data_IF_855405716665
#
_entry.id   IF_855405716665
#
_cell.length_a   1.000
_cell.length_b   1.000
_cell.length_c   1.000
_cell.angle_alpha   90.00
_cell.angle_beta   90.00
_cell.angle_gamma   90.00
#
_symmetry.space_group_name_H-M   'P 1'
#
loop_
_entity.id
_entity.type
_entity.pdbx_description
1 polymer ?
#
# COMPACT_ATOMS: atom_id res chain seq x y z
N UNK A 1 -17.46 31.47 25.85
CA UNK A 1 -16.37 30.31 26.38
C UNK A 1 -15.38 30.43 24.78
N UNK A 2 -14.05 30.58 24.45
CA UNK A 2 -13.48 30.81 23.45
C UNK A 2 -13.21 29.25 23.62
N UNK A 3 -14.08 28.64 22.24
CA UNK A 3 -13.57 27.50 21.82
C UNK A 3 -11.68 27.68 21.72
N UNK A 4 -10.76 26.92 22.33
CA UNK A 4 -9.27 26.92 21.32
C UNK A 4 -9.11 26.28 20.16
N UNK A 5 -9.34 27.23 19.35
CA UNK A 5 -8.69 26.77 17.82
C UNK A 5 -7.69 26.05 18.06
N UNK A 6 -7.56 24.80 17.93
CA UNK A 6 -6.34 23.85 18.20
C UNK A 6 -5.60 24.27 16.81
N UNK A 7 -4.65 24.28 16.76
CA UNK A 7 -3.70 24.90 15.27
C UNK A 7 -3.73 23.42 14.53
N UNK A 8 -3.66 23.02 13.73
CA UNK A 8 -3.45 21.84 13.29
C UNK A 8 -2.16 21.18 13.54
N UNK A 9 -1.88 20.05 13.76
CA UNK A 9 -0.60 19.21 13.91
C UNK A 9 -0.05 18.98 12.52
N UNK A 10 0.79 19.93 12.17
CA UNK A 10 1.29 19.64 10.37
C UNK A 10 2.42 18.39 11.34
N UNK A 11 1.60 17.03 10.37
CA UNK A 11 2.58 15.72 10.96
C UNK A 11 3.64 16.32 9.60
N UNK A 12 5.07 16.03 9.70
CA UNK A 12 6.01 16.29 8.39
C UNK A 12 5.83 14.63 7.97
N UNK A 13 5.86 13.53 8.52
CA UNK A 13 6.45 12.39 7.27
C UNK A 13 5.24 11.34 8.21
N UNK A 14 4.10 10.79 7.42
CA UNK A 14 3.41 9.72 7.81
C UNK A 14 3.71 8.74 6.99
N UNK A 15 3.83 7.55 7.75
CA UNK A 15 5.04 6.15 7.02
C UNK A 15 4.13 5.10 7.48
N UNK A 16 3.28 4.30 6.28
CA UNK A 16 2.00 3.35 6.35
C UNK A 16 2.70 2.13 6.00
N UNK A 17 2.97 1.14 6.88
CA UNK A 17 3.01 -0.71 6.82
C UNK A 17 2.01 -1.04 6.09
N UNK A 18 1.57 -1.72 4.95
CA UNK A 18 0.42 -2.06 5.00
C UNK A 18 0.56 -3.13 3.82
N UNK A 19 -0.33 -4.43 4.68
CA UNK A 19 -0.45 -6.17 4.03
C UNK A 19 -1.28 -5.62 2.70
N UNK A 20 -1.00 -6.37 1.92
CA UNK A 20 -2.37 -6.00 0.38
C UNK A 20 -3.33 -6.04 0.51
N UNK A 21 -3.47 -7.09 1.49
CA UNK A 21 -5.21 -7.07 1.77
C UNK A 21 -5.73 -6.14 2.34
N UNK A 22 -5.01 -5.43 3.13
CA UNK A 22 -5.57 -4.04 3.91
C UNK A 22 -5.85 -3.04 3.17
N UNK A 23 -4.64 -2.86 2.23
CA UNK A 23 -4.48 -1.75 1.22
C UNK A 23 -5.60 -1.59 0.14
N UNK A 24 -5.90 -3.10 -0.51
CA UNK A 24 -7.10 -2.96 -1.69
C UNK A 24 -8.24 -3.01 -0.58
N UNK A 25 -8.76 -3.06 0.58
CA UNK A 25 -9.98 -3.18 1.43
C UNK A 25 -9.96 -1.48 1.75
N UNK A 26 -9.23 -0.22 1.15
CA UNK A 26 -9.23 0.99 1.53
C UNK A 26 -8.50 1.17 3.02
N UNK A 27 -7.70 1.02 3.41
CA UNK A 27 -7.14 1.07 4.96
C UNK A 27 -6.47 2.20 4.63
N UNK A 28 -5.35 2.91 3.82
CA UNK A 28 -4.83 3.95 3.66
C UNK A 28 -6.00 5.09 3.52
N UNK A 29 -6.91 5.01 2.43
CA UNK A 29 -8.09 6.20 2.64
C UNK A 29 -8.37 6.28 4.12
N UNK A 30 -8.73 5.57 4.67
CA UNK A 30 -9.51 5.29 6.11
C UNK A 30 -8.07 5.92 7.02
N UNK A 31 -7.17 5.70 7.09
CA UNK A 31 -6.22 6.62 7.68
C UNK A 31 -6.04 7.81 7.05
N UNK A 32 -5.77 7.95 6.14
CA UNK A 32 -5.58 9.79 5.37
C UNK A 32 -7.08 10.36 5.93
N UNK A 33 -7.91 9.64 5.87
CA UNK A 33 -9.52 10.38 6.23
C UNK A 33 -9.70 10.86 7.77
N UNK A 34 -8.32 10.33 8.26
CA UNK A 34 -8.58 10.47 10.41
C UNK A 34 -8.69 12.54 10.07
N UNK A 35 -9.60 12.72 10.84
CA UNK A 35 -9.77 14.05 11.06
C UNK A 35 -8.26 14.79 11.57
N UNK A 36 -7.67 15.82 11.17
CA UNK A 36 -6.65 16.81 12.32
C UNK A 36 -5.23 15.72 11.51
N UNK A 37 -5.29 14.54 11.23
CA UNK A 37 -4.37 14.01 10.52
C UNK A 37 -3.68 15.05 8.96
N UNK A 38 -2.47 15.73 9.25
CA UNK A 38 -2.38 16.55 7.81
C UNK A 38 -0.94 16.28 7.92
N UNK A 39 -0.56 14.78 7.05
CA UNK A 39 0.96 15.06 6.94
C UNK A 39 1.25 15.16 5.75
N UNK A 40 2.66 15.84 5.55
CA UNK A 40 3.08 16.55 4.43
C UNK A 40 3.45 15.77 3.17
N UNK A 41 4.28 14.89 3.65
CA UNK A 41 4.79 13.50 3.11
C UNK A 41 3.96 12.13 3.51
N UNK A 42 3.33 11.58 2.88
CA UNK A 42 2.64 9.81 3.19
C UNK A 42 3.64 9.13 2.45
N UNK A 43 4.17 7.85 2.99
CA UNK A 43 5.08 6.85 2.77
C UNK A 43 4.10 5.78 2.75
N UNK A 44 3.91 4.75 1.64
CA UNK A 44 3.22 3.79 1.33
C UNK A 44 4.02 3.08 1.54
N UNK A 45 4.48 1.35 2.35
CA UNK A 45 5.70 0.59 2.64
C UNK A 45 4.81 -0.57 2.60
N UNK A 46 5.39 -1.65 1.27
CA UNK A 46 4.92 -2.71 0.98
C UNK A 46 6.02 -3.84 0.97
N UNK A 47 6.51 -4.39 1.91
CA UNK A 47 7.29 -5.49 2.53
C UNK A 47 7.17 -6.51 1.68
N UNK A 48 8.35 -7.28 1.67
CA UNK A 48 8.02 -8.69 0.97
C UNK A 48 7.31 -9.57 1.58
N UNK A 49 6.92 -9.83 2.98
CA UNK A 49 6.32 -10.09 3.40
C UNK A 49 4.37 -9.88 3.85
N UNK A 50 4.59 -8.54 3.08
CA UNK A 50 2.95 -7.89 2.93
C UNK A 50 2.54 -8.24 1.66
N UNK A 51 3.29 -8.63 0.61
CA UNK A 51 2.58 -9.16 -0.58
C UNK A 51 1.50 -10.37 -0.45
N UNK A 52 0.80 -10.31 -1.61
CA UNK A 52 -0.51 -11.54 -1.98
C UNK A 52 0.41 -13.08 -1.63
N UNK A 53 -0.26 -13.96 -1.00
CA UNK A 53 0.85 -15.25 -0.65
C UNK A 53 1.88 -15.62 -0.95
N UNK A 54 2.96 -14.37 -0.42
CA UNK A 54 4.29 -14.10 -0.96
C UNK A 54 5.08 -15.38 0.18
N UNK A 55 4.32 -15.98 0.87
CA UNK A 55 4.91 -17.78 1.56
C UNK A 55 4.74 -18.49 0.33
N UNK A 56 3.60 -18.70 -0.93
CA UNK A 56 3.73 -19.51 -1.45
C UNK A 56 4.61 -19.15 -3.03
N UNK A 57 5.48 -18.43 -2.83
CA UNK A 57 5.99 -17.68 -3.91
C UNK A 57 5.06 -17.76 -5.29
N UNK A 58 3.91 -16.67 -4.65
CA UNK A 58 3.36 -16.31 -5.78
C UNK A 58 3.82 -15.06 -6.27
N UNK A 59 3.44 -15.11 -8.03
CA UNK A 59 3.94 -13.88 -8.75
C UNK A 59 3.57 -12.52 -8.17
N UNK A 60 4.25 -11.17 -8.02
CA UNK A 60 3.50 -10.09 -7.22
C UNK A 60 2.57 -9.44 -8.28
N UNK A 61 1.23 -9.32 -7.90
CA UNK A 61 0.62 -8.36 -7.93
C UNK A 61 0.11 -7.43 -7.40
N UNK A 62 -0.81 -6.23 -8.22
CA UNK A 62 -1.43 -5.31 -7.15
C UNK A 62 -2.56 -4.71 -7.85
N UNK A 63 -3.67 -4.73 -6.92
CA UNK A 63 -5.09 -4.16 -7.67
C UNK A 63 -5.21 -2.73 -7.70
N UNK A 64 -5.21 -2.15 -8.38
CA UNK A 64 -5.47 -0.58 -8.77
C UNK A 64 -6.79 -0.21 -7.98
N UNK A 65 -7.50 -0.72 -7.63
CA UNK A 65 -9.28 -0.44 -7.04
C UNK A 65 -8.79 1.09 -5.90
N UNK A 66 -7.86 0.78 -5.41
CA UNK A 66 -7.65 1.32 -3.74
C UNK A 66 -7.57 2.95 -3.79
N UNK A 67 -6.86 3.18 -5.21
CA UNK A 67 -6.16 4.56 -5.60
C UNK A 67 -7.45 5.49 -6.09
N UNK A 68 -8.35 5.10 -5.93
CA UNK A 68 -9.53 6.66 -6.03
C UNK A 68 -10.36 6.69 -4.54
N UNK A 69 -10.39 5.89 -3.63
CA UNK A 69 -10.33 5.77 -2.26
C UNK A 69 -9.57 6.79 -2.14
N UNK A 70 -8.46 6.52 -1.94
CA UNK A 70 -7.18 7.41 -1.33
C UNK A 70 -7.35 8.93 -2.03
N UNK A 71 -7.49 8.86 -3.63
CA UNK A 71 -8.21 10.57 -3.96
C UNK A 71 -9.23 11.22 -3.52
N UNK A 72 -10.45 10.38 -2.94
CA UNK A 72 -11.30 10.74 -2.55
C UNK A 72 -11.13 11.57 -1.27
N UNK A 73 -9.85 11.39 -0.48
CA UNK A 73 -9.92 11.68 0.55
C UNK A 73 -7.97 12.17 1.16
N UNK A 74 -7.52 12.10 0.21
CA UNK A 74 -6.09 12.55 0.56
C UNK A 74 -6.44 14.16 0.89
N UNK A 75 -5.68 14.67 1.62
CA UNK A 75 -5.30 15.85 2.45
C UNK A 75 -5.46 16.95 1.37
N UNK A 76 -5.10 18.50 1.40
CA UNK A 76 -4.10 19.14 0.95
C UNK A 76 -3.40 19.58 1.26
N UNK A 77 -2.91 19.10 2.55
CA UNK A 77 -1.54 19.04 2.88
C UNK A 77 -0.32 18.17 2.08
N UNK A 78 -1.00 17.02 1.68
CA UNK A 78 0.27 16.27 1.14
C UNK A 78 1.21 17.09 0.03
N UNK A 79 2.11 16.88 -0.19
CA UNK A 79 2.88 17.37 -1.38
C UNK A 79 3.79 16.48 -2.03
N UNK A 80 3.73 14.95 -1.11
CA UNK A 80 4.76 13.90 -1.57
C UNK A 80 4.14 12.68 -1.09
N UNK A 81 3.80 12.18 -1.77
CA UNK A 81 3.75 10.64 -1.87
C UNK A 81 4.69 9.71 -2.30
N UNK A 82 5.11 8.46 -1.42
CA UNK A 82 6.13 7.87 -1.84
C UNK A 82 5.96 6.21 -1.60
N UNK A 83 5.70 5.15 -2.75
CA UNK A 83 5.65 4.17 -2.66
C UNK A 83 6.56 3.29 -2.89
N UNK A 84 6.97 2.80 -1.40
CA UNK A 84 8.24 2.09 -1.22
C UNK A 84 7.70 0.37 -1.62
N UNK A 85 8.00 -0.63 -2.78
CA UNK A 85 8.27 -2.08 -3.30
C UNK A 85 9.11 -2.64 -2.88
N UNK A 86 8.89 -3.49 -1.60
CA UNK A 86 10.18 -4.24 -1.36
C UNK A 86 9.87 -5.91 -1.61
N UNK A 87 10.94 -6.34 -2.35
CA UNK A 87 10.79 -8.31 -2.34
C UNK A 87 11.85 -8.25 -2.21
N UNK A 88 12.33 -9.62 -2.31
CA UNK A 88 13.62 -10.73 -2.31
C UNK A 88 14.38 -10.54 -4.07
N UNK A 89 15.54 -9.99 -4.07
CA UNK A 89 16.04 -9.35 -4.88
C UNK A 89 15.99 -10.40 -6.01
N UNK A 90 15.71 -11.95 -6.25
CA UNK A 90 15.33 -12.95 -7.05
C UNK A 90 14.15 -12.17 -7.54
N UNK A 91 12.85 -11.48 -7.40
CA UNK A 91 11.59 -11.32 -7.42
C UNK A 91 11.99 -9.78 -8.22
N UNK A 92 13.36 -9.07 -8.11
CA UNK A 92 13.76 -7.35 -8.89
C UNK A 92 12.81 -7.17 -9.80
N UNK A 93 12.46 -8.09 -11.03
CA UNK A 93 12.11 -8.21 -12.64
C UNK A 93 10.49 -7.74 -12.01
N UNK A 94 10.08 -8.34 -11.22
CA UNK A 94 8.24 -8.28 -10.91
C UNK A 94 8.26 -6.94 -10.16
N UNK A 95 9.12 -6.22 -9.45
CA UNK A 95 8.80 -5.08 -8.26
C UNK A 95 8.97 -4.09 -9.83
N UNK A 96 10.19 -4.16 -10.46
CA UNK A 96 10.55 -3.13 -11.92
C UNK A 96 9.37 -3.09 -12.59
N UNK A 97 8.88 -4.20 -12.82
CA UNK A 97 7.44 -4.24 -14.03
C UNK A 97 6.02 -3.66 -13.27
N UNK A 98 5.90 -3.18 -12.33
CA UNK A 98 4.96 -3.05 -11.17
C UNK A 98 5.34 -1.64 -11.44
N UNK A 99 6.68 -1.31 -10.87
CA UNK A 99 7.09 0.08 -10.58
C UNK A 99 7.09 0.88 -11.81
N UNK A 100 7.25 0.41 -13.19
CA UNK A 100 7.29 0.96 -14.45
C UNK A 100 5.54 1.39 -14.95
N UNK A 101 4.69 0.48 -14.85
CA UNK A 101 3.56 0.48 -14.76
C UNK A 101 2.87 1.88 -13.94
N UNK A 102 3.16 1.72 -12.62
CA UNK A 102 2.83 2.68 -11.88
C UNK A 102 3.47 4.41 -12.30
N UNK A 103 4.61 4.47 -12.57
CA UNK A 103 5.22 5.43 -13.15
C UNK A 103 4.60 6.07 -14.62
N UNK A 104 4.20 4.96 -15.23
CA UNK A 104 3.47 5.55 -16.79
C UNK A 104 2.06 5.84 -16.43
N UNK A 105 1.93 5.31 -15.40
CA UNK A 105 0.02 5.37 -15.80
C UNK A 105 -0.63 5.95 -14.37
N UNK A 106 0.14 6.00 -12.86
CA UNK A 106 -0.52 6.34 -12.00
C UNK A 106 -0.42 7.98 -11.53
N UNK A 107 -1.26 8.07 -10.87
CA UNK A 107 -1.98 10.16 -10.40
C UNK A 107 -2.67 9.63 -9.37
N UNK A 108 -2.47 10.55 -8.41
CA UNK A 108 -3.35 10.80 -7.08
C UNK A 108 -4.02 12.22 -7.11
N UNK A 109 -5.41 12.63 -6.89
CA UNK A 109 -5.77 13.99 -6.51
C UNK A 109 -6.58 13.77 -4.87
N UNK A 110 -5.77 15.02 -4.59
CA UNK A 110 -5.96 15.57 -3.55
C UNK A 110 -7.30 16.37 -3.38
N UNK A 111 -7.77 16.98 -2.14
CA UNK A 111 -9.65 16.89 -2.13
C UNK A 111 -9.81 18.20 -2.45
N UNK A 112 -8.47 19.16 -2.38
CA UNK A 112 -8.42 20.27 -3.28
C UNK A 112 -8.42 20.21 -5.13
N UNK A 113 -8.46 19.27 -5.52
CA UNK A 113 -8.58 18.96 -6.92
C UNK A 113 -6.95 19.27 -7.29
N UNK A 114 -5.87 19.22 -6.70
CA UNK A 114 -4.38 19.13 -6.77
C UNK A 114 -4.08 17.79 -7.61
N UNK A 115 -3.73 17.41 -8.63
CA UNK A 115 -3.04 16.03 -8.86
C UNK A 115 -1.73 15.85 -8.43
N UNK A 116 -1.40 14.47 -8.06
CA UNK A 116 0.56 13.83 -7.69
C UNK A 116 0.77 13.62 -8.84
N UNK A 117 1.65 13.38 -9.87
CA UNK A 117 2.22 12.40 -10.66
C UNK A 117 3.47 12.46 -10.50
N UNK A 118 3.47 10.99 -11.09
CA UNK A 118 5.14 10.00 -11.43
C UNK A 118 5.91 11.33 -11.56
N UNK A 119 6.91 11.45 -10.48
CA UNK A 119 8.35 12.14 -10.77
C UNK A 119 9.49 11.61 -10.87
N UNK A 120 9.91 10.29 -9.93
CA UNK A 120 11.07 9.40 -10.20
C UNK A 120 10.93 8.02 -9.34
N UNK A 121 12.00 7.33 -10.16
CA UNK A 121 12.15 5.86 -8.98
C UNK A 121 13.26 5.84 -8.44
N UNK A 122 13.77 5.51 -7.44
CA UNK A 122 14.81 4.95 -7.31
C UNK A 122 14.97 3.75 -6.74
N UNK A 123 16.08 2.75 -6.54
CA UNK A 123 15.81 1.44 -6.30
C UNK A 123 17.37 1.70 -4.79
N UNK A 124 17.13 0.80 -3.92
CA UNK A 124 17.77 0.34 -2.91
C UNK A 124 18.13 -1.11 -2.65
N UNK A 125 18.79 -1.39 -1.96
CA UNK A 125 19.26 -2.87 -1.40
C UNK A 125 19.37 -3.10 0.19
N UNK A 126 18.85 -3.92 0.72
CA UNK A 126 19.56 -4.40 1.77
C UNK A 126 19.69 -6.05 2.71
N UNK A 127 20.09 -6.70 2.88
CA UNK A 127 20.14 -7.56 3.63
C UNK A 127 19.42 -8.39 4.50
N UNK A 128 18.77 -9.13 4.69
CA UNK A 128 18.64 -9.50 6.09
C UNK A 128 18.58 -10.93 6.48
N UNK A 129 18.27 -11.43 7.02
CA UNK A 129 17.93 -12.98 7.91
C UNK A 129 17.30 -13.48 7.26
N UNK A 130 17.39 -14.55 6.94
CA UNK A 130 16.58 -16.15 6.57
C UNK A 130 16.20 -16.53 7.52
N UNK A 131 16.32 -16.41 8.80
CA UNK A 131 15.88 -17.08 9.93
C UNK A 131 15.00 -16.12 10.92
N UNK A 132 13.66 -17.06 11.12
CA UNK A 132 12.72 -16.21 12.51
C UNK A 132 12.73 -17.23 13.19
N UNK A 133 12.94 -17.27 14.41
CA UNK A 133 12.75 -18.03 15.44
C UNK A 133 13.55 -19.59 15.24
N UNK A 134 12.23 -20.53 15.02
CA UNK A 134 13.12 -21.99 14.69
C UNK A 134 12.65 -21.95 13.29
N UNK A 135 12.48 -20.91 12.11
CA UNK A 135 11.90 -21.15 11.05
C UNK A 135 13.04 -20.92 9.97
N UNK A 136 12.93 -21.19 9.13
CA UNK A 136 14.24 -20.98 7.94
C UNK A 136 13.80 -20.58 6.36
N UNK A 137 13.84 -19.57 5.81
CA UNK A 137 13.85 -19.25 4.61
C UNK A 137 14.43 -19.69 3.16
N UNK A 138 14.94 -20.92 3.51
CA UNK A 138 15.94 -21.47 2.41
C UNK A 138 15.89 -20.93 1.01
N UNK A 139 14.89 -20.98 0.15
CA UNK A 139 14.21 -20.33 -1.04
C UNK A 139 15.05 -19.01 -1.22
N UNK A 140 14.96 -18.20 -0.53
CA UNK A 140 15.44 -16.62 -0.35
C UNK A 140 16.67 -16.57 -0.46
N UNK A 141 17.39 -17.17 0.06
CA UNK A 141 18.71 -16.92 0.59
C UNK A 141 19.67 -16.72 -0.94
N UNK A 142 20.60 -16.01 -0.43
CA UNK A 142 21.97 -15.73 -1.63
C UNK A 142 22.84 -16.77 -0.57
N UNK A 143 23.52 -16.74 0.32
CA UNK A 143 24.42 -17.17 1.01
C UNK A 143 23.32 -18.09 2.00
N UNK A 144 23.97 -18.74 3.19
CA UNK A 144 23.73 -19.46 3.97
C UNK A 144 23.24 -18.36 5.24
N UNK A 145 21.71 -18.55 5.70
CA UNK A 145 20.94 -18.01 6.28
C UNK A 145 20.61 -15.92 6.37
N UNK A 146 21.59 -16.04 5.06
CA UNK A 146 21.29 -14.33 4.18
C UNK A 146 20.07 -13.95 2.80
N UNK A 147 19.08 -13.15 3.36
CA UNK A 147 18.32 -13.10 2.31
C UNK A 147 18.89 -11.54 1.69
N UNK A 148 19.01 -11.28 -0.05
CA UNK A 148 18.88 -9.98 -0.47
C UNK A 148 17.58 -9.48 -0.80
N UNK A 149 17.03 -8.13 -0.50
CA UNK A 149 15.90 -7.71 -0.40
C UNK A 149 16.29 -6.18 -1.17
N UNK A 150 15.31 -6.04 -2.34
CA UNK A 150 15.43 -5.67 -3.86
C UNK A 150 13.78 -4.27 -3.04
N UNK A 151 14.32 -3.30 -2.98
CA UNK A 151 13.58 -1.60 -3.17
C UNK A 151 13.20 -1.08 -4.14
N UNK A 152 12.33 -0.82 -4.56
CA UNK A 152 11.79 0.40 -5.29
C UNK A 152 10.75 1.47 -5.06
N UNK A 153 11.14 2.73 -4.51
CA UNK A 153 10.59 3.99 -4.24
C UNK A 153 10.16 4.67 -5.21
N UNK A 154 8.77 4.92 -5.46
CA UNK A 154 8.20 5.85 -6.70
C UNK A 154 7.81 6.67 -5.68
N UNK A 155 8.08 8.35 -6.39
CA UNK A 155 7.69 9.34 -5.80
C UNK A 155 6.99 10.06 -6.44
N UNK A 156 5.84 10.54 -5.99
CA UNK A 156 4.78 11.22 -7.06
C UNK A 156 4.60 12.56 -6.36
N UNK A 157 4.60 14.05 -7.22
CA UNK A 157 4.80 15.19 -6.34
C UNK A 157 3.59 15.98 -7.03
N UNK A 158 3.15 17.14 -6.70
CA UNK A 158 2.75 17.88 -7.62
C UNK A 158 2.65 19.03 -8.52
N UNK A 159 2.29 19.02 -9.64
CA UNK A 159 2.73 19.77 -11.00
C UNK A 159 3.70 21.12 -10.84
N UNK A 160 3.04 21.81 -9.76
CA UNK A 160 4.22 22.64 -9.41
C UNK A 160 5.07 22.26 -9.02
N UNK A 161 5.66 21.33 -8.53
CA UNK A 161 6.81 20.83 -8.38
C UNK A 161 7.47 20.46 -9.18
N UNK A 162 7.06 19.99 -10.40
CA UNK A 162 7.58 19.58 -11.15
C UNK A 162 7.95 20.24 -12.68
N UNK A 163 9.34 20.14 -13.52
CA UNK A 163 9.28 21.18 -14.72
C UNK A 163 8.54 19.95 -15.21
N UNK A 164 7.88 20.86 -16.60
CA UNK A 164 7.01 20.72 -17.59
C UNK A 164 7.31 19.07 -18.31
N UNK A 165 8.60 18.95 -18.24
CA UNK A 165 9.02 17.56 -19.05
C UNK A 165 9.25 16.33 -18.70
N UNK A 166 8.92 16.22 -16.86
CA UNK A 166 9.32 15.21 -16.35
C UNK A 166 8.34 14.00 -15.39
N UNK A 167 7.33 14.46 -16.46
CA UNK A 167 5.86 13.71 -15.87
C UNK A 167 5.47 12.76 -17.03
N UNK A 168 5.07 12.17 -16.56
CA UNK A 168 4.55 10.83 -17.35
C UNK A 168 3.12 11.57 -18.81
N UNK A 169 3.29 12.25 -20.00
CA UNK A 169 1.97 12.25 -20.68
C UNK A 169 0.40 10.91 -20.62
N UNK A 170 1.04 9.94 -20.10
CA UNK A 170 -0.56 9.13 -20.06
C UNK A 170 -1.07 9.53 -18.92
N UNK A 171 0.02 9.40 -17.40
CA UNK A 171 -0.70 10.16 -16.33
C UNK A 171 -1.34 11.39 -15.79
N UNK A 172 -1.02 11.95 -17.09
CA UNK A 172 -1.37 13.37 -17.54
C UNK A 172 -3.10 13.30 -17.69
N UNK A 173 -2.89 12.41 -19.42
CA UNK A 173 -3.91 12.34 -19.96
C UNK A 173 -5.07 11.81 -18.73
N UNK A 174 -4.81 10.24 -18.07
CA UNK A 174 -5.62 9.76 -17.30
C UNK A 174 -5.90 10.86 -15.99
N UNK A 175 -5.42 11.77 -15.24
CA UNK A 175 -5.90 12.64 -14.88
C UNK A 175 -6.92 13.75 -15.30
N UNK A 176 -6.77 13.87 -16.39
CA UNK A 176 -8.03 15.12 -17.37
C UNK A 176 -9.14 14.56 -17.75
N UNK A 177 -9.05 13.02 -17.74
CA UNK A 177 -10.34 12.49 -18.67
C UNK A 177 -11.48 12.51 -17.89
N UNK A 178 -12.96 12.59 -17.79
CA UNK A 178 -14.17 13.17 -16.87
C UNK A 178 -14.58 11.80 -15.86
N UNK A 179 -15.45 12.41 -15.05
CA UNK A 179 -15.80 10.99 -14.35
C UNK A 179 -16.54 9.81 -14.99
N UNK A 180 -17.25 10.12 -15.84
CA UNK A 180 -18.21 9.25 -16.62
C UNK A 180 -17.05 8.39 -17.57
N UNK A 181 -16.02 9.17 -18.29
CA UNK A 181 -14.87 8.55 -19.06
C UNK A 181 -13.65 8.05 -17.57
N UNK A 182 -13.69 8.45 -16.40
CA UNK A 182 -12.99 7.77 -15.92
C UNK A 182 -13.36 6.67 -15.33
N UNK A 183 -14.81 6.33 -14.92
CA UNK A 183 -15.18 4.95 -14.90
C UNK A 183 -15.10 4.38 -15.69
N UNK A 184 -15.22 4.68 -17.30
CA UNK A 184 -14.94 3.52 -18.17
C UNK A 184 -13.69 3.12 -19.01
N UNK A 185 -12.73 4.46 -18.36
CA UNK A 185 -11.19 4.24 -18.54
C UNK A 185 -10.44 3.54 -17.91
N UNK A 186 -10.62 4.19 -16.27
CA UNK A 186 -10.29 2.93 -15.32
C UNK A 186 -10.83 1.53 -15.33
N UNK A 187 -12.34 1.68 -15.58
CA UNK A 187 -12.93 0.37 -15.45
C UNK A 187 -12.88 -0.27 -16.64
N UNK A 188 -13.10 -0.12 -17.85
CA UNK A 188 -13.49 -0.84 -19.12
C UNK A 188 -12.67 -0.56 -20.48
N UNK A 189 -11.62 0.18 -20.17
CA UNK A 189 -10.72 -0.18 -21.58
C UNK A 189 -9.37 -0.42 -21.48
N UNK A 190 -9.08 -0.80 -19.97
CA UNK A 190 -7.50 -1.07 -20.14
C UNK A 190 -7.68 -2.10 -18.74
N UNK A 191 -7.15 -3.78 -19.45
CA UNK A 191 -7.04 -4.27 -18.23
C UNK A 191 -5.77 -4.21 -16.91
N UNK A 192 -6.11 -3.14 -16.66
CA UNK A 192 -5.23 -2.00 -15.89
C UNK A 192 -5.82 -2.47 -14.34
N UNK A 193 -6.75 -3.45 -13.81
CA UNK A 193 -6.92 -3.57 -12.42
C UNK A 193 -5.93 -4.95 -12.24
N UNK A 194 -5.04 -5.07 -12.46
CA UNK A 194 -3.71 -5.99 -12.76
C UNK A 194 -2.46 -5.79 -13.14
N UNK A 195 -1.72 -5.05 -11.56
CA UNK A 195 -0.43 -4.88 -12.56
C UNK A 195 0.44 -6.34 -12.24
N UNK A 196 0.56 -7.53 -13.10
CA UNK A 196 0.73 -8.74 -12.66
C UNK A 196 2.27 -8.87 -13.83
N UNK A 197 3.49 -9.50 -13.09
CA UNK A 197 4.33 -9.58 -13.38
C UNK A 197 4.31 -11.06 -14.39
N UNK A 198 3.36 -12.13 -14.21
CA UNK A 198 3.14 -13.01 -14.85
C UNK A 198 1.98 -12.98 -15.01
N UNK A 199 1.32 -13.05 -16.14
CA UNK A 199 -0.52 -13.12 -16.41
C UNK A 199 -0.31 -14.64 -15.90
N UNK A 200 -1.37 -14.91 -14.72
CA UNK A 200 -1.39 -16.90 -14.95
C UNK A 200 -2.13 -16.85 -16.12
N UNK A 201 -1.86 -17.30 -17.13
CA UNK A 201 -2.15 -17.37 -18.83
C UNK A 201 -3.36 -17.62 -18.54
N UNK A 202 -4.38 -17.95 -17.37
CA UNK A 202 -5.51 -18.71 -18.01
C UNK A 202 -7.24 -17.95 -17.28
N UNK A 203 -6.61 -16.87 -16.69
CA UNK A 203 -7.86 -16.44 -16.10
C UNK A 203 -8.68 -14.77 -16.06
N UNK A 204 -9.50 -14.84 -16.81
CA UNK A 204 -10.19 -13.33 -17.15
C UNK A 204 -10.28 -12.62 -15.68
N UNK A 205 -10.38 -11.40 -15.26
CA UNK A 205 -11.00 -10.52 -14.56
C UNK A 205 -12.01 -10.67 -13.61
N UNK A 206 -12.78 -11.39 -13.86
CA UNK A 206 -13.80 -12.25 -13.33
C UNK A 206 -13.83 -13.17 -12.44
N UNK A 207 -12.91 -14.04 -12.87
CA UNK A 207 -12.10 -15.36 -12.81
C UNK A 207 -11.41 -15.14 -11.44
N UNK A 208 -10.41 -14.20 -11.73
CA UNK A 208 -9.37 -13.55 -10.67
C UNK A 208 -10.28 -13.12 -9.38
N UNK A 209 -11.21 -12.35 -9.70
CA UNK A 209 -12.16 -11.71 -8.63
C UNK A 209 -12.72 -12.69 -8.06
N UNK A 210 -13.21 -13.71 -8.67
CA UNK A 210 -13.62 -15.07 -8.20
C UNK A 210 -13.04 -16.39 -7.13
N UNK A 211 -11.61 -16.10 -7.68
CA UNK A 211 -10.33 -17.00 -7.04
C UNK A 211 -10.60 -15.99 -5.29
N UNK A 212 -10.09 -15.02 -5.82
CA UNK A 212 -9.66 -14.17 -4.53
C UNK A 212 -10.31 -14.32 -3.75
N UNK A 213 -11.75 -13.97 -3.26
CA UNK A 213 -13.40 -14.30 -3.17
C UNK A 213 -13.30 -15.68 -2.78
N UNK A 214 -13.18 -16.69 -3.30
CA UNK A 214 -12.96 -18.10 -2.42
C UNK A 214 -11.75 -18.29 -2.05
N UNK A 215 -10.61 -18.05 -1.81
CA UNK A 215 -9.66 -17.53 -1.20
C UNK A 215 -9.94 -17.15 0.27
N UNK A 216 -10.41 -16.11 0.11
CA UNK A 216 -11.40 -14.79 1.63
C UNK A 216 -12.20 -15.68 2.35
N UNK A 217 -13.03 -16.31 1.41
CA UNK A 217 -14.00 -16.77 1.86
C UNK A 217 -13.44 -18.43 2.52
N UNK A 218 -12.27 -18.81 2.37
CA UNK A 218 -11.95 -19.94 3.00
C UNK A 218 -10.33 -20.19 4.13
N UNK A 219 -10.51 -18.78 4.84
CA UNK A 219 -9.52 -18.51 5.76
C UNK A 219 -10.16 -18.01 7.09
N UNK A 220 -10.50 -18.89 7.68
CA UNK A 220 -10.75 -18.96 9.60
C UNK A 220 -10.28 -17.85 10.26
N UNK A 221 -8.83 -17.40 10.06
CA UNK A 221 -7.69 -16.85 10.59
C UNK A 221 -8.30 -15.31 10.85
N UNK A 222 -8.96 -14.53 9.59
CA UNK A 222 -9.28 -13.43 8.92
C UNK A 222 -10.94 -13.36 9.68
N UNK A 223 -11.81 -14.18 9.81
CA UNK A 223 -13.58 -14.13 9.69
C UNK A 223 -13.31 -14.58 11.77
N UNK A 224 -11.79 -13.78 12.41
CA UNK A 224 -12.92 -14.13 13.82
C UNK A 224 -12.48 -12.56 14.46
N UNK A 225 -12.94 -11.50 13.37
CA UNK A 225 -13.47 -9.79 13.67
C UNK A 225 -14.52 -9.26 13.68
N UNK A 226 -15.04 -10.36 13.42
CA UNK A 226 -16.73 -9.63 12.91
C UNK A 226 -17.75 -11.28 13.68
N UNK A 227 -17.88 -10.63 14.91
CA UNK A 227 -18.65 -11.92 15.71
C UNK A 227 -18.35 -11.92 16.84
N UNK A 228 -19.08 -10.30 17.17
CA UNK A 228 -19.89 -10.05 18.63
C UNK A 228 -19.70 -8.63 18.35
N UNK A 229 -21.54 -8.04 18.99
CA UNK A 229 -22.90 -8.63 18.91
C UNK A 229 -23.94 -7.77 18.54
N UNK A 230 -25.23 -7.92 17.99
CA UNK A 230 -26.06 -7.78 18.52
C UNK A 230 -27.04 -8.34 19.00
N UNK A 231 -27.58 -7.57 20.00
CA UNK A 231 -28.51 -8.02 21.35
C UNK A 231 -28.22 -7.91 22.60
N UNK A 232 -28.95 -7.78 23.77
CA UNK A 232 -28.36 -7.34 24.99
C UNK A 232 -29.07 -8.17 25.84
N UNK A 233 -28.12 -9.16 26.55
CA UNK A 233 -28.86 -9.84 28.05
C UNK A 233 -27.96 -10.89 27.95
N UNK A 234 -27.68 -10.70 29.42
CA UNK A 234 -25.97 -11.78 30.12
C UNK A 234 -25.08 -10.91 29.98
N UNK A 235 -24.78 -10.49 31.13
CA UNK A 235 -23.33 -10.48 31.87
C UNK A 235 -23.09 -11.82 32.09
N UNK A 236 -21.82 -12.41 32.73
CA UNK A 236 -21.34 -12.12 33.69
C UNK A 236 -20.02 -11.92 33.22
N UNK A 237 -19.26 -11.71 34.24
CA UNK A 237 -17.77 -10.83 34.79
C UNK A 237 -16.67 -11.53 34.50
N UNK A 238 -15.18 -10.47 34.63
CA UNK A 238 -13.66 -11.28 34.75
C UNK A 238 -13.42 -12.03 33.54
N UNK A 239 -12.35 -11.80 33.11
CA UNK A 239 -11.44 -10.72 33.62
C UNK A 239 -10.40 -10.26 31.90
N UNK A 240 -10.45 -8.36 32.10
CA UNK A 240 -9.61 -8.18 31.48
C UNK A 240 -8.08 -8.18 31.70
N UNK A 241 -7.26 -7.90 31.24
CA UNK A 241 -6.13 -7.27 30.68
C UNK A 241 -5.51 -7.51 29.46
N UNK A 242 -5.12 -6.50 28.44
CA UNK A 242 -4.06 -6.68 26.82
C UNK A 242 -2.54 -6.38 27.16
N UNK A 243 -1.70 -6.97 26.51
CA UNK A 243 -0.11 -6.79 26.35
C UNK A 243 0.24 -5.93 25.51
N UNK A 244 0.38 -4.85 26.01
CA UNK A 244 1.46 -3.26 25.53
C UNK A 244 2.40 -4.09 25.23
N UNK A 245 2.98 -3.56 23.33
CA UNK A 245 4.46 -3.59 23.57
C UNK A 245 5.56 -2.86 23.91
N UNK A 246 6.42 -3.68 24.26
CA UNK A 246 7.80 -2.98 24.97
C UNK A 246 8.84 -2.51 23.79
N UNK A 247 8.63 -1.07 24.54
CA UNK A 247 9.72 -0.93 23.69
C UNK A 247 11.19 -1.09 24.09
N UNK A 248 12.11 -1.36 23.88
CA UNK A 248 13.51 -1.52 23.95
C UNK A 248 14.20 -0.35 23.85
N UNK A 249 15.06 -0.04 24.93
CA UNK A 249 15.51 1.32 24.93
C UNK A 249 17.04 0.45 24.61
N UNK A 250 17.89 0.96 23.73
CA UNK A 250 19.44 0.90 23.72
C UNK A 250 20.24 1.78 24.06
N UNK A 251 20.94 1.72 25.31
CA UNK A 251 21.87 2.53 26.02
C UNK A 251 22.72 2.10 25.33
N UNK A 252 23.81 3.36 25.23
CA UNK A 252 24.94 3.56 24.96
C UNK A 252 26.06 3.11 25.72
N UNK A 253 27.55 2.55 26.01
CA UNK A 253 28.36 2.08 26.80
C UNK A 253 29.51 1.35 26.09
N UNK A 254 30.65 1.73 26.42
CA UNK A 254 31.40 3.19 26.18
C UNK A 254 32.63 2.58 25.71
#
# INVERSE_FOLDING_TARGET
>A
MREREQQPVLISNLRVFAQMCMLEQGALAKVLAVPELNPSIVTLTIRHTDWWNWEHDQPLYFNGGWLEGVSQVMPPSVRELNIELESVDRKKYQVDEIARQMMEKWFFRRTDGVALYPFQQQESHWRGTSRWERLRWVRDEILEGVIDFYVATLTFLPETRLQRHQTSPVARENANSTPEDRGSLMLSKLGWKTISTERPPFMTEKEQMRYYRQLWRNRPDIQRSRGASEDPALLPANQQKPFLGSLSLMRRGG
#
